data_IF_905512609979
#
_entry.id   IF_905512609979
#
_cell.length_a   1.000
_cell.length_b   1.000
_cell.length_c   1.000
_cell.angle_alpha   90.00
_cell.angle_beta   90.00
_cell.angle_gamma   90.00
#
_symmetry.space_group_name_H-M   'P 1'
#
loop_
_entity.id
_entity.type
_entity.pdbx_description
1 polymer ?
#
# COMPACT_ATOMS: atom_id res chain seq x y z
N UNK A 1 -26.43 6.91 5.24
CA UNK A 1 -26.06 5.59 5.97
C UNK A 1 -24.57 5.46 5.68
N UNK A 2 -24.71 4.91 4.29
CA UNK A 2 -23.56 4.45 3.48
C UNK A 2 -21.98 4.69 4.16
N UNK A 3 -21.93 6.12 4.04
CA UNK A 3 -20.50 7.10 4.57
C UNK A 3 -19.98 6.02 5.84
N UNK A 4 -21.19 5.87 7.21
CA UNK A 4 -20.35 5.34 8.36
C UNK A 4 -19.99 4.00 8.31
N UNK A 5 -19.79 3.32 7.21
CA UNK A 5 -19.97 2.02 7.32
C UNK A 5 -17.91 1.80 6.78
N UNK A 6 -18.04 2.92 5.48
CA UNK A 6 -16.14 3.05 5.04
C UNK A 6 -15.76 3.79 5.99
N UNK A 7 -16.03 4.73 6.98
CA UNK A 7 -15.14 5.00 8.36
C UNK A 7 -14.73 4.20 9.04
N UNK A 8 -15.97 3.20 9.16
CA UNK A 8 -15.60 2.02 10.59
C UNK A 8 -14.48 1.02 10.08
N UNK A 9 -14.61 0.12 8.90
CA UNK A 9 -13.58 -0.39 8.25
C UNK A 9 -11.96 0.32 8.23
N UNK A 10 -11.58 1.31 7.87
CA UNK A 10 -11.03 2.15 8.06
C UNK A 10 -9.97 2.25 9.38
N UNK A 11 -11.02 1.78 10.57
CA UNK A 11 -10.08 2.27 11.93
C UNK A 11 -9.79 0.26 12.28
N UNK A 12 -9.89 -0.86 11.91
CA UNK A 12 -9.37 -1.62 11.62
C UNK A 12 -8.36 -2.44 11.19
N UNK A 13 -7.78 -1.16 10.58
CA UNK A 13 -6.45 -1.44 9.88
C UNK A 13 -5.40 -0.08 9.95
N UNK A 14 -5.59 0.61 11.28
CA UNK A 14 -4.73 1.51 11.10
C UNK A 14 -4.57 1.55 13.02
N UNK A 15 -4.49 0.34 13.44
CA UNK A 15 -3.89 0.47 14.84
C UNK A 15 -2.31 -0.07 15.41
N UNK A 16 -2.25 -0.60 14.62
CA UNK A 16 -0.44 -1.56 14.41
C UNK A 16 0.43 -0.36 13.74
N UNK A 17 0.60 0.75 14.27
CA UNK A 17 1.95 1.34 14.23
C UNK A 17 2.98 0.61 15.25
N UNK A 18 3.77 -0.51 15.02
CA UNK A 18 4.49 -1.34 15.69
C UNK A 18 6.11 -0.06 15.45
N UNK A 19 6.69 1.00 16.65
CA UNK A 19 7.27 2.02 16.35
C UNK A 19 9.13 1.08 16.54
N UNK A 20 9.15 0.04 15.51
CA UNK A 20 10.30 -0.32 15.85
C UNK A 20 11.13 0.17 14.10
N UNK A 21 12.12 0.52 13.94
CA UNK A 21 12.87 1.61 13.01
C UNK A 21 13.61 -0.06 11.77
N UNK A 22 13.14 -1.10 11.77
CA UNK A 22 13.62 -2.20 11.13
C UNK A 22 12.85 -3.52 10.79
N UNK A 23 11.84 -2.76 10.35
CA UNK A 23 11.08 -3.49 9.38
C UNK A 23 11.39 -3.67 8.20
N UNK A 24 11.58 -5.30 7.71
CA UNK A 24 11.65 -5.19 6.10
C UNK A 24 9.96 -5.20 5.56
N UNK A 25 9.98 -4.59 4.81
CA UNK A 25 8.70 -5.06 3.97
C UNK A 25 8.36 -6.21 3.65
N UNK A 26 7.67 -7.06 4.19
CA UNK A 26 7.63 -8.81 3.52
C UNK A 26 6.95 -8.45 2.06
N UNK A 27 7.59 -7.72 1.28
CA UNK A 27 6.76 -6.76 -0.24
C UNK A 27 6.02 -8.31 -0.79
N UNK A 28 5.11 -7.84 -1.55
CA UNK A 28 4.42 -8.99 -2.76
C UNK A 28 5.20 -8.90 -3.86
N UNK A 29 5.94 -9.78 -4.65
CA UNK A 29 6.45 -9.99 -6.15
C UNK A 29 5.07 -10.57 -7.07
N UNK A 30 5.13 -9.64 -8.41
CA UNK A 30 4.45 -10.14 -9.20
C UNK A 30 5.11 -10.83 -9.96
N UNK A 31 4.31 -12.13 -10.41
CA UNK A 31 4.86 -13.12 -11.06
C UNK A 31 4.27 -13.11 -12.59
N UNK A 32 3.34 -13.01 -12.55
CA UNK A 32 2.68 -13.17 -13.84
C UNK A 32 1.58 -12.08 -13.73
N UNK A 33 1.44 -10.98 -14.96
CA UNK A 33 1.94 -10.94 -16.01
C UNK A 33 3.29 -10.40 -15.41
N UNK A 34 4.57 -10.63 -16.53
CA UNK A 34 5.72 -9.52 -15.68
C UNK A 34 5.72 -8.17 -14.89
N UNK A 35 6.54 -8.05 -14.05
CA UNK A 35 6.40 -6.58 -13.65
C UNK A 35 7.31 -5.56 -14.65
N UNK A 36 6.79 -4.12 -14.71
CA UNK A 36 7.65 -3.60 -15.62
C UNK A 36 8.89 -2.39 -15.39
N UNK A 37 9.37 -3.50 -14.08
CA UNK A 37 11.17 -3.77 -13.85
C UNK A 37 11.25 -5.08 -12.98
N UNK A 38 12.20 -4.25 -12.67
CA UNK A 38 12.61 -5.55 -11.31
C UNK A 38 12.49 -4.80 -10.12
N UNK A 39 11.69 -5.54 -9.27
CA UNK A 39 11.53 -5.72 -7.57
C UNK A 39 12.43 -4.83 -6.82
N UNK A 40 11.86 -3.76 -6.95
CA UNK A 40 12.48 -2.86 -5.10
C UNK A 40 11.67 -2.05 -4.25
N UNK A 41 11.89 -3.32 -2.67
CA UNK A 41 11.14 -2.79 -1.60
C UNK A 41 11.24 -1.54 -1.39
N UNK A 42 12.03 -0.77 -1.21
CA UNK A 42 11.74 0.96 -1.24
C UNK A 42 10.70 1.31 -2.07
N UNK A 43 10.96 1.41 -3.14
CA UNK A 43 10.14 1.95 -4.46
C UNK A 43 8.65 1.12 -4.08
N UNK A 44 8.04 0.53 -3.60
CA UNK A 44 6.72 -0.39 -3.77
C UNK A 44 5.71 0.51 -3.48
N UNK A 45 5.98 1.30 -2.16
CA UNK A 45 5.20 2.78 -1.98
C UNK A 45 4.69 3.74 -3.53
N UNK A 46 5.55 4.31 -3.92
CA UNK A 46 5.59 4.61 -5.07
C UNK A 46 4.41 4.38 -6.34
N UNK A 47 4.35 4.83 -7.43
CA UNK A 47 3.87 4.35 -8.39
C UNK A 47 4.15 3.74 -9.73
N UNK A 48 3.81 2.13 -9.40
CA UNK A 48 4.34 1.09 -10.27
C UNK A 48 5.87 1.03 -9.56
N UNK A 49 6.22 0.86 -8.88
CA UNK A 49 7.58 0.75 -8.04
C UNK A 49 8.57 1.53 -8.30
N UNK A 50 8.17 2.80 -8.54
CA UNK A 50 8.95 3.70 -8.78
C UNK A 50 9.12 4.11 -10.49
N UNK A 51 8.75 2.68 -10.91
CA UNK A 51 9.00 2.78 -12.59
C UNK A 51 7.61 3.45 -13.29
N UNK A 52 7.86 4.93 -13.60
CA UNK A 52 7.66 6.12 -14.20
C UNK A 52 7.19 6.16 -15.66
N UNK A 53 7.56 5.39 -16.00
CA UNK A 53 7.07 4.55 -17.96
C UNK A 53 7.00 3.52 -18.51
N UNK A 54 6.22 3.06 -19.44
CA UNK A 54 5.76 1.75 -19.55
C UNK A 54 6.89 1.49 -20.61
N UNK A 55 6.83 0.02 -20.39
CA UNK A 55 7.98 -0.79 -21.92
C UNK A 55 7.22 -0.81 -22.59
N UNK A 56 8.53 -0.99 -23.44
CA UNK A 56 7.80 -1.15 -25.09
C UNK A 56 7.60 -2.91 -25.42
N UNK A 57 8.47 -3.69 -24.81
CA UNK A 57 8.31 -5.34 -25.07
C UNK A 57 7.16 -5.53 -24.09
N UNK A 58 5.72 -5.11 -24.01
CA UNK A 58 4.68 -5.84 -23.67
C UNK A 58 4.59 -6.94 -23.07
N UNK A 59 4.10 -8.01 -22.44
CA UNK A 59 3.34 -8.89 -22.19
C UNK A 59 1.90 -8.67 -23.43
N UNK A 60 1.99 -10.11 -24.34
CA UNK A 60 0.95 -10.11 -24.95
C UNK A 60 -0.15 -10.82 -23.58
N UNK A 61 -1.29 -10.44 -23.58
CA UNK A 61 -2.39 -10.87 -22.86
C UNK A 61 -3.15 -11.02 -23.38
N UNK A 62 -4.43 -12.18 -22.65
CA UNK A 62 -5.85 -12.55 -22.98
C UNK A 62 -7.03 -11.27 -22.70
N UNK A 63 -7.86 -11.02 -23.41
CA UNK A 63 -8.74 -9.63 -23.13
C UNK A 63 -9.35 -10.66 -21.79
N UNK A 64 -9.51 -11.74 -21.54
CA UNK A 64 -10.63 -12.45 -21.29
C UNK A 64 -9.91 -14.33 -20.88
N UNK A 65 -10.56 -14.64 -19.61
CA UNK A 65 -9.68 -15.91 -19.19
C UNK A 65 -8.10 -15.68 -18.57
N UNK A 66 -8.00 -14.54 -18.66
CA UNK A 66 -6.36 -14.47 -18.99
C UNK A 66 -6.27 -14.91 -16.79
N UNK A 67 -4.95 -14.51 -16.08
CA UNK A 67 -5.08 -14.69 -14.41
C UNK A 67 -3.75 -13.47 -14.30
N UNK A 68 -3.88 -13.06 -12.72
CA UNK A 68 -2.45 -13.00 -12.62
C UNK A 68 -2.23 -13.84 -11.27
N UNK A 69 -0.34 -14.10 -10.86
CA UNK A 69 0.14 -14.39 -10.04
C UNK A 69 0.92 -13.43 -9.35
N UNK A 70 1.49 -13.60 -8.19
CA UNK A 70 1.98 -12.79 -7.47
C UNK A 70 2.58 -13.97 -6.21
N UNK A 71 3.88 -13.86 -5.48
CA UNK A 71 4.32 -14.13 -4.51
C UNK A 71 4.11 -13.13 -3.26
N UNK A 72 3.04 -13.62 -2.10
CA UNK A 72 3.59 -13.07 -0.92
C UNK A 72 3.73 -13.30 0.18
N UNK A 73 4.96 -12.55 1.25
CA UNK A 73 5.38 -12.73 2.29
C UNK A 73 4.30 -12.20 3.66
N UNK A 74 3.15 -11.87 3.44
CA UNK A 74 2.64 -11.47 4.60
C UNK A 74 1.52 -13.25 4.85
N UNK A 75 1.12 -12.97 6.10
CA UNK A 75 0.07 -14.44 6.81
C UNK A 75 -0.95 -13.57 5.94
N UNK A 76 -1.68 -12.37 5.80
CA UNK A 76 -3.23 -11.99 5.93
C UNK A 76 -2.62 -10.38 5.22
N UNK A 77 -3.53 -10.13 3.68
CA UNK A 77 -3.44 -9.16 2.71
C UNK A 77 -4.50 -9.01 2.23
N UNK A 78 -4.51 -7.67 1.67
CA UNK A 78 -5.59 -7.46 0.75
C UNK A 78 -5.03 -6.56 -1.05
N UNK A 79 -5.52 -7.24 -1.19
CA UNK A 79 -5.38 -6.80 -3.37
C UNK A 79 -5.96 -6.54 -3.99
N UNK A 80 -6.48 -5.43 -4.83
CA UNK A 80 -7.18 -5.13 -6.12
C UNK A 80 -5.99 -4.49 -7.20
N UNK A 81 -6.97 -4.34 -8.32
CA UNK A 81 -6.57 -3.89 -9.60
C UNK A 81 -7.17 -2.99 -10.34
N UNK A 82 -6.07 -1.85 -10.85
CA UNK A 82 -6.82 -1.01 -11.84
C UNK A 82 -5.79 -0.58 -13.28
N UNK A 83 -6.72 -0.91 -14.65
CA UNK A 83 -6.25 -0.57 -15.29
C UNK A 83 -6.29 1.19 -16.28
N UNK A 84 -4.99 1.38 -16.86
CA UNK A 84 -5.02 2.09 -17.91
C UNK A 84 -5.16 1.72 -19.25
N UNK A 85 -5.89 2.75 -19.86
CA UNK A 85 -5.87 2.34 -21.39
C UNK A 85 -5.46 3.82 -22.34
N UNK A 86 -4.19 4.18 -21.59
CA UNK A 86 -2.96 4.38 -22.66
C UNK A 86 -2.11 4.14 -22.70
N UNK A 87 -1.09 4.73 -23.73
CA UNK A 87 0.33 4.04 -24.24
C UNK A 87 0.83 4.05 -23.18
N UNK A 88 1.29 5.16 -21.87
CA UNK A 88 2.61 5.43 -20.98
C UNK A 88 1.87 5.86 -19.78
N UNK A 89 0.86 5.12 -19.18
CA UNK A 89 0.27 6.01 -17.55
C UNK A 89 1.81 5.94 -16.84
N UNK A 90 2.35 7.51 -16.73
CA UNK A 90 2.81 8.24 -15.50
C UNK A 90 3.20 8.03 -13.98
N UNK A 91 1.18 8.05 -13.67
CA UNK A 91 0.59 8.45 -12.44
C UNK A 91 -0.69 7.99 -12.37
N UNK A 92 -1.24 7.71 -11.20
CA UNK A 92 -2.15 7.52 -10.48
C UNK A 92 -3.70 7.61 -11.31
N UNK A 93 -4.22 9.02 -11.56
CA UNK A 93 -4.59 9.96 -12.35
C UNK A 93 -5.22 9.08 -13.80
N UNK A 94 -3.78 8.70 -14.47
CA UNK A 94 -4.27 7.97 -16.07
C UNK A 94 -4.87 6.60 -15.98
N UNK A 95 -5.25 6.13 -14.53
CA UNK A 95 -6.14 4.99 -14.53
C UNK A 95 -7.05 5.60 -13.78
N UNK A 96 -7.89 6.54 -13.71
CA UNK A 96 -9.30 7.02 -13.82
C UNK A 96 -9.79 7.48 -15.16
N UNK A 97 -11.40 7.37 -14.88
CA UNK A 97 -11.75 8.05 -15.65
C UNK A 97 -13.40 9.05 -15.44
N UNK A 98 -13.90 9.62 -15.76
CA UNK A 98 -14.58 10.45 -15.06
C UNK A 98 -14.37 11.01 -13.60
N UNK A 99 -12.97 10.90 -12.88
CA UNK A 99 -12.49 10.94 -11.72
C UNK A 99 -13.12 9.87 -10.75
N UNK A 100 -12.60 8.51 -11.55
CA UNK A 100 -13.29 7.40 -10.83
C UNK A 100 -11.96 5.96 -11.15
N UNK A 101 -11.91 5.49 -10.28
CA UNK A 101 -10.30 4.33 -10.77
C UNK A 101 -11.14 3.39 -11.61
N UNK A 102 -10.20 2.74 -12.72
CA UNK A 102 -10.92 1.59 -13.47
C UNK A 102 -10.32 0.48 -13.23
N UNK A 103 -11.12 -0.01 -12.17
CA UNK A 103 -10.82 -1.61 -11.25
C UNK A 103 -11.45 -2.84 -12.81
N UNK A 104 -10.31 -3.86 -12.70
CA UNK A 104 -10.35 -4.49 -13.08
C UNK A 104 -10.34 -5.90 -11.84
N UNK A 105 -9.87 -5.89 -10.89
CA UNK A 105 -9.70 -6.87 -9.97
C UNK A 105 -10.67 -5.75 -8.64
N UNK A 106 -12.04 -5.96 -8.27
CA UNK A 106 -11.93 -5.05 -6.89
C UNK A 106 -11.14 -5.97 -6.34
N UNK A 107 -11.22 -5.23 -4.77
CA UNK A 107 -10.49 -5.59 -3.96
C UNK A 107 -10.77 -6.92 -2.89
N UNK A 108 -10.08 -7.61 -2.60
CA UNK A 108 -10.45 -8.90 -2.05
C UNK A 108 -9.01 -8.85 -0.90
N UNK A 109 -9.54 -9.45 0.47
CA UNK A 109 -8.56 -10.02 1.61
C UNK A 109 -8.17 -11.40 1.27
N UNK A 110 -7.45 -11.71 1.43
CA UNK A 110 -6.68 -13.27 1.64
C UNK A 110 -5.81 -13.83 2.99
N UNK A 111 -5.82 -14.86 3.48
CA UNK A 111 -4.80 -14.95 4.23
C UNK A 111 -3.60 -16.21 3.51
N UNK A 112 -2.22 -16.32 4.60
CA UNK A 112 -1.48 -16.97 3.64
C UNK A 112 -0.42 -16.31 3.15
N UNK A 113 0.47 -17.17 3.21
CA UNK A 113 2.12 -16.67 2.51
C UNK A 113 2.31 -17.57 1.27
N UNK A 114 3.10 -17.73 0.42
CA UNK A 114 3.47 -17.90 -0.79
C UNK A 114 2.54 -17.92 -2.22
N UNK A 115 3.14 -18.38 -3.07
CA UNK A 115 2.10 -17.86 -4.08
C UNK A 115 0.37 -17.88 -4.42
N UNK A 116 0.18 -17.21 -4.92
CA UNK A 116 -1.31 -16.95 -5.36
C UNK A 116 -1.60 -16.21 -6.42
N UNK A 117 -2.74 -16.84 -7.37
CA UNK A 117 -3.18 -16.37 -8.63
C UNK A 117 -4.77 -16.24 -8.17
N UNK A 118 -5.00 -15.19 -8.90
CA UNK A 118 -6.63 -15.25 -9.65
C UNK A 118 -6.92 -14.45 -10.67
N UNK A 119 -8.02 -15.28 -11.30
CA UNK A 119 -8.63 -14.75 -12.95
C UNK A 119 -8.63 -13.14 -13.25
N UNK A 120 -8.38 -13.09 -14.10
CA UNK A 120 -8.90 -11.60 -14.24
C UNK A 120 -9.58 -11.64 -15.72
N UNK A 121 -10.65 -10.70 -15.95
CA UNK A 121 -11.29 -10.60 -17.29
C UNK A 121 -11.67 -9.61 -17.38
N UNK A 122 -10.58 -8.70 -18.19
CA UNK A 122 -10.50 -7.33 -18.63
C UNK A 122 -11.69 -6.82 -19.24
N UNK A 123 -12.21 -7.59 -19.97
CA UNK A 123 -13.87 -7.20 -20.99
C UNK A 123 -14.90 -7.12 -20.10
N UNK A 124 -14.57 -7.88 -19.12
CA UNK A 124 -16.27 -7.87 -18.03
C UNK A 124 -16.23 -6.46 -17.31
N UNK A 125 -15.75 -5.83 -17.57
CA UNK A 125 -15.65 -4.39 -16.81
C UNK A 125 -16.41 -2.98 -17.62
N UNK A 126 -16.62 -3.84 -18.44
CA UNK A 126 -16.84 -2.56 -19.50
C UNK A 126 -16.02 -1.33 -19.67
N UNK A 127 -15.07 -1.73 -19.50
CA UNK A 127 -13.72 -0.45 -19.56
C UNK A 127 -13.71 0.09 -20.87
N UNK A 128 -13.32 1.46 -21.27
CA UNK A 128 -13.00 1.70 -22.55
C UNK A 128 -12.13 2.10 -22.92
N UNK A 129 -11.87 1.53 -24.40
CA UNK A 129 -10.24 1.19 -25.14
C UNK A 129 -9.54 -0.30 -24.27
N UNK A 130 -10.90 -1.38 -24.00
CA UNK A 130 -10.29 -2.87 -23.28
C UNK A 130 -10.91 -3.19 -24.78
N UNK A 131 -9.99 -3.69 -25.51
CA UNK A 131 -9.85 -4.73 -27.43
C UNK A 131 -8.59 -5.59 -27.77
N UNK A 132 -8.88 -6.08 -28.64
CA UNK A 132 -7.57 -6.56 -28.53
C UNK A 132 -6.42 -5.82 -30.12
N UNK A 133 -5.35 -6.02 -29.90
CA UNK A 133 -4.49 -4.47 -30.46
C UNK A 133 -4.48 -3.62 -29.44
N UNK A 134 -5.10 -3.69 -28.32
CA UNK A 134 -4.81 -2.34 -27.01
C UNK A 134 -3.79 -2.64 -26.59
N UNK A 135 -2.84 -1.18 -26.16
CA UNK A 135 -1.63 -1.56 -25.23
C UNK A 135 -2.10 -0.76 -23.75
N UNK A 136 -2.36 -1.54 -22.76
CA UNK A 136 -3.41 -1.15 -21.22
C UNK A 136 -1.69 -1.11 -20.61
N UNK A 137 -1.58 -0.82 -19.11
CA UNK A 137 -1.14 -0.98 -18.30
C UNK A 137 -2.24 -1.44 -16.90
N UNK A 138 -1.64 -2.75 -16.73
CA UNK A 138 -2.67 -2.62 -15.43
C UNK A 138 -1.39 -2.51 -13.75
N UNK A 139 -1.81 -1.67 -13.17
CA UNK A 139 -1.52 -2.01 -11.54
C UNK A 139 -2.52 -2.37 -10.46
N UNK A 140 -1.59 -3.17 -9.75
CA UNK A 140 -1.95 -3.77 -8.77
C UNK A 140 -1.64 -3.32 -8.13
N UNK A 141 -2.86 -2.91 -6.64
CA UNK A 141 -2.63 -2.60 -5.67
C UNK A 141 -2.60 -3.49 -4.01
N UNK A 142 -1.70 -3.27 -3.61
CA UNK A 142 -1.57 -4.77 -2.60
C UNK A 142 -1.72 -3.85 -1.03
N UNK A 143 -1.62 -4.72 0.23
CA UNK A 143 -1.54 -4.09 1.18
C UNK A 143 -1.37 -5.27 2.26
N UNK A 144 -0.40 -5.54 3.23
CA UNK A 144 0.04 -6.42 4.11
C UNK A 144 -0.35 -5.96 5.54
N UNK A 145 -0.06 -4.63 5.93
CA UNK A 145 -0.73 -4.30 7.21
C UNK A 145 0.73 -2.90 7.34
N UNK A 146 1.24 -3.12 6.18
CA UNK A 146 2.86 -2.09 6.40
C UNK A 146 2.70 -1.28 5.12
N UNK A 147 1.86 -1.30 4.04
CA UNK A 147 1.53 0.23 3.42
C UNK A 147 0.65 0.09 2.29
N UNK A 148 0.24 0.88 1.55
CA UNK A 148 0.00 0.43 -0.11
C UNK A 148 0.97 0.23 -0.98
N UNK A 149 1.52 -0.79 -1.44
CA UNK A 149 2.69 -1.41 -2.05
C UNK A 149 1.59 -1.84 -3.50
N UNK A 150 2.62 -0.77 -4.34
CA UNK A 150 2.12 -0.70 -6.06
C UNK A 150 2.86 -1.78 -7.02
N UNK A 151 2.85 -2.41 -7.76
CA UNK A 151 3.19 -3.26 -9.21
C UNK A 151 2.82 -2.94 -10.00
N UNK A 152 3.39 -2.81 -11.56
CA UNK A 152 2.47 -2.44 -13.26
C UNK A 152 3.09 -3.96 -13.80
N UNK A 153 2.23 -4.02 -14.62
CA UNK A 153 2.70 -5.04 -15.61
C UNK A 153 1.91 -4.30 -16.93
N UNK A 154 2.90 -3.62 -18.03
CA UNK A 154 1.79 -3.42 -19.59
C UNK A 154 2.20 -4.31 -19.84
N UNK A 155 1.11 -4.54 -20.83
CA UNK A 155 0.17 -5.13 -21.88
C UNK A 155 -0.29 -5.21 -23.23
N UNK A 156 -0.33 -6.07 -24.17
CA UNK A 156 -0.84 -5.46 -25.29
C UNK A 156 -2.10 -6.57 -25.39
N UNK A 157 -3.15 -6.21 -25.24
CA UNK A 157 -4.24 -7.06 -25.37
C UNK A 157 -4.60 -8.08 -26.35
N UNK A 158 -4.79 -9.25 -26.46
CA UNK A 158 -5.38 -9.70 -27.92
C UNK A 158 -6.69 -10.51 -27.38
N UNK A 159 -7.76 -11.08 -28.58
CA UNK A 159 -8.68 -11.51 -28.01
C UNK A 159 -8.07 -13.72 -28.40
N UNK A 160 -7.01 -13.80 -28.91
CA UNK A 160 -7.16 -15.03 -29.71
C UNK A 160 -5.36 -14.98 -28.78
N UNK A 161 -4.31 -14.55 -27.53
CA UNK A 161 -3.59 -14.84 -26.64
C UNK A 161 -4.08 -16.13 -25.61
N UNK A 162 -2.90 -16.59 -25.37
CA UNK A 162 -3.19 -17.65 -24.40
C UNK A 162 -1.90 -17.61 -23.60
N UNK A 163 -2.29 -18.28 -22.03
CA UNK A 163 -1.21 -17.82 -20.98
C UNK A 163 -0.61 -19.03 -21.41
N UNK A 164 1.56 -18.77 -21.44
CA UNK A 164 1.89 -19.64 -22.10
C UNK A 164 2.02 -20.64 -20.61
N UNK A 165 2.49 -22.30 -21.34
CA UNK A 165 2.16 -23.37 -20.25
C UNK A 165 3.29 -23.21 -19.44
N UNK A 166 4.13 -22.41 -19.39
CA UNK A 166 4.95 -22.73 -18.61
C UNK A 166 4.97 -21.81 -17.30
N UNK A 167 3.73 -20.57 -17.44
CA UNK A 167 3.37 -20.16 -16.36
C UNK A 167 1.82 -21.43 -15.25
N UNK A 168 2.54 -21.44 -14.38
CA UNK A 168 1.04 -22.18 -13.50
C UNK A 168 0.42 -21.26 -12.76
N UNK A 169 -0.67 -21.26 -12.53
CA UNK A 169 -1.73 -20.22 -11.26
C UNK A 169 -2.04 -21.98 -10.85
N UNK A 170 -1.14 -21.09 -9.13
CA UNK A 170 -1.36 -22.20 -8.20
C UNK A 170 -1.80 -21.32 -6.79
N UNK A 171 -2.51 -21.71 -5.68
CA UNK A 171 -2.29 -21.20 -4.76
C UNK A 171 -2.18 -21.65 -3.54
N UNK A 172 -1.09 -21.24 -3.01
CA UNK A 172 -0.53 -21.66 -1.80
C UNK A 172 -1.96 -22.49 -0.45
N UNK A 173 -1.47 -23.40 0.01
CA UNK A 173 -2.64 -24.54 0.56
C UNK A 173 -3.08 -23.64 1.42
N UNK A 174 -2.87 -22.62 2.54
CA UNK A 174 -3.46 -22.13 3.28
C UNK A 174 -3.90 -20.38 2.95
N UNK A 175 -4.26 -20.59 1.42
CA UNK A 175 -4.89 -19.35 0.72
C UNK A 175 -6.44 -19.79 1.01
N UNK A 176 -6.87 -18.53 1.74
CA UNK A 176 -8.52 -17.92 1.84
C UNK A 176 -8.84 -16.76 1.09
N UNK A 177 -9.82 -16.71 0.77
CA UNK A 177 -10.49 -15.84 -0.18
C UNK A 177 -11.06 -15.00 0.45
N UNK A 178 -11.80 -13.77 0.71
CA UNK A 178 -12.66 -12.94 1.48
C UNK A 178 -13.04 -11.93 0.77
N UNK A 179 -13.95 -11.70 0.11
CA UNK A 179 -14.53 -10.16 -0.32
C UNK A 179 -14.26 -9.23 0.14
N UNK A 180 -13.71 -8.13 -0.15
CA UNK A 180 -13.71 -6.73 0.39
C UNK A 180 -14.73 -6.07 -0.52
N UNK A 181 -15.40 -5.07 0.13
CA UNK A 181 -16.53 -4.04 -0.40
C UNK A 181 -15.53 -2.71 -1.38
N UNK A 182 -15.50 -2.83 -2.43
CA UNK A 182 -14.90 -1.33 -3.20
C UNK A 182 -15.31 -0.29 -2.73
N UNK A 183 -14.22 0.13 -2.01
CA UNK A 183 -14.42 1.78 -2.63
C UNK A 183 -12.97 2.21 -1.51
N UNK A 184 -11.86 2.62 -1.74
CA UNK A 184 -10.97 3.52 -1.23
C UNK A 184 -10.09 4.55 -2.03
N UNK A 185 -10.10 5.87 -1.92
CA UNK A 185 -10.22 6.77 -2.58
C UNK A 185 -8.41 7.29 -2.08
N UNK A 186 -6.74 6.84 -3.09
CA UNK A 186 -5.68 7.31 -3.14
C UNK A 186 -5.44 8.78 -2.49
N UNK A 187 -6.23 9.64 -2.20
CA UNK A 187 -5.98 10.85 -1.94
C UNK A 187 -5.58 10.97 -0.29
N UNK A 188 -4.16 10.96 0.10
CA UNK A 188 -3.78 11.28 0.93
C UNK A 188 -2.51 11.86 1.16
N UNK A 189 -2.25 13.13 0.44
CA UNK A 189 -0.67 13.77 0.41
C UNK A 189 -0.50 14.00 1.82
N UNK A 190 0.68 13.03 2.30
CA UNK A 190 1.14 13.35 3.96
C UNK A 190 1.34 15.11 3.95
N UNK A 191 0.69 15.49 4.96
CA UNK A 191 1.18 16.96 5.72
C UNK A 191 1.49 16.46 6.94
N UNK A 192 2.80 16.94 7.37
CA UNK A 192 3.31 16.61 8.59
C UNK A 192 2.64 18.04 9.45
N UNK A 193 2.49 17.45 10.95
CA UNK A 193 2.12 18.16 11.82
C UNK A 193 2.80 18.85 12.42
N UNK A 194 2.89 20.78 12.04
CA UNK A 194 2.99 21.77 12.68
C UNK A 194 2.27 21.76 13.81
N UNK A 195 3.06 22.34 14.95
CA UNK A 195 2.06 22.47 16.33
C UNK A 195 1.31 23.90 16.83
N UNK A 196 0.72 23.77 17.54
CA UNK A 196 0.17 24.44 18.75
C UNK A 196 -0.72 25.65 18.33
N UNK A 197 -2.14 25.47 18.83
CA UNK A 197 -2.71 26.70 18.48
C UNK A 197 -4.23 26.24 19.72
N UNK A 198 -4.27 26.83 20.69
CA UNK A 198 -5.55 27.32 21.99
C UNK A 198 -6.49 26.86 21.29
N UNK A 199 -7.53 26.13 22.11
CA UNK A 199 -8.45 26.14 22.29
C UNK A 199 -9.48 27.13 23.43
N UNK A 200 -9.56 28.39 23.25
CA UNK A 200 -10.44 29.04 24.06
C UNK A 200 -11.96 28.27 24.53
N UNK A 201 -12.37 28.50 26.08
CA UNK A 201 -13.50 28.97 26.66
C UNK A 201 -13.64 28.18 27.99
N UNK A 202 -13.94 28.73 28.79
CA UNK A 202 -14.96 28.91 29.65
C UNK A 202 -14.29 29.47 31.22
N UNK A 203 -15.19 30.68 31.58
CA UNK A 203 -14.78 31.31 32.80
C UNK A 203 -16.30 30.79 34.66
N UNK A 204 -14.98 30.88 35.35
CA UNK A 204 -15.75 30.60 36.03
C UNK A 204 -14.88 31.61 37.80
N UNK A 205 -15.82 32.48 38.45
CA UNK A 205 -14.72 33.66 38.81
C UNK A 205 -14.12 33.78 40.18
N UNK A 206 -13.62 34.61 40.82
CA UNK A 206 -13.00 35.09 42.37
C UNK A 206 -11.44 34.76 42.67
N UNK A 207 -10.73 35.41 42.24
CA UNK A 207 -9.14 35.67 42.70
C UNK A 207 -9.05 36.85 43.61
N UNK A 208 -9.03 36.64 45.08
CA UNK A 208 -8.74 37.43 45.78
C UNK A 208 -7.49 37.05 46.84
N UNK A 209 -6.51 36.78 46.72
CA UNK A 209 -5.26 38.11 47.74
C UNK A 209 -3.87 38.00 46.98
N UNK A 210 -3.19 38.87 47.61
CA UNK A 210 -1.51 39.59 46.66
C UNK A 210 -0.68 39.39 47.15
N UNK A 211 0.30 39.68 46.66
CA UNK A 211 1.35 39.49 46.51
C UNK A 211 2.60 37.88 47.16
N UNK A 212 3.70 38.32 46.79
CA UNK A 212 5.03 39.15 45.73
C UNK A 212 6.60 38.28 45.89
N UNK A 213 6.98 39.10 44.78
CA UNK A 213 8.41 39.03 45.05
C UNK A 213 8.92 37.56 44.57
N UNK A 214 9.82 38.07 43.83
CA UNK A 214 11.37 36.51 43.53
C UNK A 214 12.14 36.25 44.43
N UNK A 215 12.34 35.26 44.88
CA UNK A 215 14.68 34.95 45.14
C UNK A 215 14.64 34.15 44.12
N UNK A 216 15.86 34.43 44.13
CA UNK A 216 16.97 33.42 43.05
C UNK A 216 17.72 32.60 44.01
N UNK A 217 18.29 31.18 43.79
CA UNK A 217 19.51 30.55 44.42
C UNK A 217 19.59 30.09 42.92
N UNK A 218 21.23 30.32 42.95
CA UNK A 218 22.34 29.37 41.89
C UNK A 218 22.73 28.26 43.38
N UNK A 219 23.14 27.13 42.43
CA UNK A 219 24.00 26.42 43.10
C UNK A 219 23.84 24.75 42.38
N UNK A 220 25.17 24.04 41.48
CA UNK A 220 26.56 24.09 42.07
C UNK A 220 27.03 22.89 43.04
N UNK A 221 28.02 22.25 41.85
CA UNK A 221 28.92 21.10 42.36
C UNK A 221 28.37 19.76 43.04
N UNK A 222 29.24 18.36 42.91
CA UNK A 222 29.05 16.98 43.28
C UNK A 222 28.75 15.84 42.11
N UNK A 223 30.03 15.72 41.54
CA UNK A 223 31.33 15.23 41.46
C UNK A 223 31.40 13.56 42.74
N UNK A 224 32.24 12.60 42.19
CA UNK A 224 32.65 11.37 42.57
C UNK A 224 31.13 10.76 42.56
N UNK A 225 31.31 8.99 42.57
CA UNK A 225 32.49 8.04 42.12
C UNK A 225 32.22 6.76 42.51
N UNK A 226 32.55 5.81 42.22
CA UNK A 226 34.14 4.80 41.91
C UNK A 226 34.07 3.71 41.13
N UNK A 227 35.30 3.40 40.83
CA UNK A 227 36.28 2.12 40.36
C UNK A 227 35.31 0.57 40.93
N UNK A 228 35.99 -0.18 40.17
CA UNK A 228 36.20 -2.13 40.39
C UNK A 228 35.19 -3.00 40.05
N UNK A 229 35.50 -4.04 39.48
CA UNK A 229 37.18 -4.53 39.45
C UNK A 229 37.40 -5.11 38.19
N UNK A 230 38.64 -5.76 37.74
CA UNK A 230 39.21 -6.82 36.78
C UNK A 230 39.79 -8.00 37.12
N UNK A 231 40.02 -9.33 36.70
CA UNK A 231 40.36 -10.82 36.92
C UNK A 231 39.29 -11.53 38.00
N UNK A 232 39.43 -12.92 38.15
CA UNK A 232 40.59 -13.87 37.36
C UNK A 232 39.73 -15.14 36.87
N UNK A 233 40.79 -15.45 36.04
CA UNK A 233 40.15 -17.70 35.46
C UNK A 233 39.79 -18.53 36.36
N UNK A 234 39.28 -19.61 36.04
CA UNK A 234 39.61 -20.54 35.77
C UNK A 234 38.66 -21.23 34.92
#
# INVERSE_FOLDING_TARGET
>A
MYDYLAKSMFRVCLTDRSADGNKAFMSPTLQYPPPRGAFVEDNEPTFCDGYTTAVDNRTVFPTKGGFFSLHSEHPQWTLGAIVATVQNPQNFPAFQSNGQFQYVVPFFGTSGEGDYCYPIDLAAHGISGIKDGANVTVQFIYNGGDGQLYQCADLTLSDNATIPSSVSCSNATNAAVTPASATVDPSSTATSPSGSGSSTSSARPTSSSNAASANLAMGVSGLAGILGAVAALL
#
